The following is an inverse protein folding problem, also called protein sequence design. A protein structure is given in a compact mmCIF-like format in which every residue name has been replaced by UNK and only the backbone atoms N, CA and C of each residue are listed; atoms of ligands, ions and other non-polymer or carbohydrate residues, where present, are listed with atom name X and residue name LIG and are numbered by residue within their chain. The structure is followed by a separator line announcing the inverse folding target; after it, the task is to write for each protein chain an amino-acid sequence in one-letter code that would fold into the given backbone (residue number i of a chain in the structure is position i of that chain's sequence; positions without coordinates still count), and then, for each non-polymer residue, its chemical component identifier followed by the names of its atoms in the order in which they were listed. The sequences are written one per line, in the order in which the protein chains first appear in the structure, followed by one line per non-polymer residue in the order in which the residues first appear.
data_IF_763738913101
#
_entry.id   IF_763738913101
#
_cell.length_a   1.000
_cell.length_b   1.000
_cell.length_c   1.000
_cell.angle_alpha   90.00
_cell.angle_beta   90.00
_cell.angle_gamma   90.00
#
_symmetry.space_group_name_H-M   'P 1'
#
loop_
_entity.id
_entity.type
_entity.pdbx_description
1 polymer ?
#
# COMPACT_ATOMS: atom_id res chain seq x y z
N UNK A 1 -8.14 -2.98 -13.36
CA UNK A 1 -7.32 -2.08 -13.06
C UNK A 1 -8.42 -1.25 -13.87
N UNK A 2 -8.90 -0.11 -13.97
CA UNK A 2 -9.66 0.74 -14.76
C UNK A 2 -9.05 1.38 -16.17
N UNK A 3 -7.60 2.09 -16.05
CA UNK A 3 -6.98 2.39 -16.41
C UNK A 3 -5.33 2.04 -16.63
N UNK A 4 -4.53 1.16 -17.71
CA UNK A 4 -3.34 0.57 -17.88
C UNK A 4 -3.42 -0.97 -16.96
N UNK A 5 -4.42 -1.66 -16.88
CA UNK A 5 -4.46 -3.11 -16.16
C UNK A 5 -3.95 -3.98 -17.62
N UNK A 6 -2.43 -4.67 -16.89
CA UNK A 6 -1.93 -5.59 -17.28
C UNK A 6 -2.32 -6.90 -16.44
N UNK A 7 -2.00 -8.02 -17.33
CA UNK A 7 -2.07 -9.94 -16.46
C UNK A 7 -0.52 -9.43 -15.58
N UNK A 8 -1.10 -9.82 -14.82
CA UNK A 8 0.38 -10.12 -13.73
C UNK A 8 1.59 -10.71 -14.24
N UNK A 9 1.19 -12.01 -15.28
CA UNK A 9 2.31 -12.59 -16.27
C UNK A 9 3.27 -11.56 -16.95
N UNK A 10 2.72 -10.53 -17.07
CA UNK A 10 3.78 -9.29 -17.87
C UNK A 10 4.59 -8.89 -16.75
N UNK A 11 4.21 -8.91 -15.57
CA UNK A 11 5.62 -8.30 -14.50
C UNK A 11 6.33 -9.58 -13.71
N UNK A 12 6.35 -10.68 -14.50
CA UNK A 12 6.96 -11.74 -13.82
C UNK A 12 6.26 -12.74 -12.95
N UNK A 13 5.00 -12.38 -12.45
CA UNK A 13 4.19 -13.24 -11.52
C UNK A 13 3.98 -14.65 -12.30
N UNK A 14 4.12 -15.87 -11.81
CA UNK A 14 3.97 -17.02 -12.53
C UNK A 14 2.11 -17.13 -12.56
N UNK A 15 1.50 -18.07 -13.12
CA UNK A 15 0.26 -18.82 -12.97
C UNK A 15 0.14 -19.13 -11.81
N UNK A 16 0.49 -20.17 -11.07
CA UNK A 16 1.19 -20.74 -9.94
C UNK A 16 0.60 -19.56 -8.68
N UNK A 17 1.32 -18.50 -9.13
CA UNK A 17 1.76 -17.40 -7.99
C UNK A 17 0.25 -16.77 -7.84
N UNK A 18 -1.07 -16.94 -8.90
CA UNK A 18 -1.49 -16.14 -8.67
C UNK A 18 -2.81 -15.96 -7.75
N UNK A 19 -3.52 -15.73 -6.97
CA UNK A 19 -5.01 -15.64 -5.80
C UNK A 19 -5.89 -17.09 -6.77
N UNK A 20 -6.08 -16.95 -7.75
CA UNK A 20 -6.39 -17.93 -8.79
C UNK A 20 -5.95 -18.56 -9.92
N UNK A 21 -5.26 -19.48 -9.68
CA UNK A 21 -4.51 -20.02 -11.14
C UNK A 21 -5.25 -20.21 -12.10
N UNK A 22 -4.71 -20.08 -13.14
CA UNK A 22 -5.95 -20.74 -14.97
C UNK A 22 -6.99 -19.36 -15.00
N UNK A 23 -6.54 -18.54 -14.39
CA UNK A 23 -7.47 -17.29 -14.34
C UNK A 23 -7.02 -16.13 -14.90
N UNK A 24 -7.68 -15.06 -15.42
CA UNK A 24 -6.89 -13.63 -15.42
C UNK A 24 -7.08 -13.10 -14.36
N UNK A 25 -5.43 -12.88 -13.91
CA UNK A 25 -5.57 -11.51 -12.39
C UNK A 25 -4.49 -10.55 -12.89
N UNK A 26 -5.90 -9.33 -13.19
CA UNK A 26 -5.19 -8.13 -13.30
C UNK A 26 -3.97 -7.19 -12.25
N UNK A 27 -2.94 -6.75 -12.89
CA UNK A 27 -2.21 -5.83 -11.73
C UNK A 27 -2.50 -4.44 -12.47
N UNK A 28 -2.44 -3.66 -11.64
CA UNK A 28 -2.20 -2.08 -12.21
C UNK A 28 -1.00 -1.25 -12.44
N UNK A 29 -1.24 -0.44 -13.74
CA UNK A 29 0.18 -0.15 -14.44
C UNK A 29 0.04 1.51 -13.54
N UNK A 30 0.56 1.66 -12.64
CA UNK A 30 1.06 2.84 -12.01
C UNK A 30 1.98 4.37 -12.93
N UNK A 31 2.98 3.80 -13.27
CA UNK A 31 3.51 4.24 -14.48
C UNK A 31 2.99 5.10 -15.37
N UNK A 32 1.69 4.17 -16.46
CA UNK A 32 1.40 4.69 -17.56
C UNK A 32 -0.69 5.43 -16.64
N UNK A 33 -0.40 5.07 -15.35
CA UNK A 33 -1.53 6.13 -14.67
C UNK A 33 -1.21 7.73 -14.43
N UNK A 34 0.23 7.62 -14.55
CA UNK A 34 0.78 8.96 -13.97
C UNK A 34 1.61 9.95 -14.94
N UNK A 35 1.73 9.01 -16.08
CA UNK A 35 1.85 9.40 -17.82
C UNK A 35 0.44 10.26 -18.09
N UNK A 36 -0.57 9.44 -18.38
CA UNK A 36 -2.14 9.84 -18.64
C UNK A 36 -2.45 11.62 -17.81
N UNK A 37 -1.90 11.46 -16.70
CA UNK A 37 -2.08 12.65 -16.24
C UNK A 37 -1.26 13.69 -16.28
N UNK A 38 0.20 13.22 -16.79
CA UNK A 38 0.70 14.41 -17.07
C UNK A 38 0.58 14.77 -18.35
N UNK A 39 -0.15 13.93 -19.74
CA UNK A 39 -0.10 13.76 -20.80
C UNK A 39 -1.44 15.04 -20.89
N UNK A 40 -2.34 14.45 -20.09
CA UNK A 40 -3.83 15.51 -19.77
C UNK A 40 -3.50 16.59 -18.80
N UNK A 41 -2.08 17.60 -18.76
CA UNK A 41 -1.63 18.29 -18.28
C UNK A 41 -2.10 19.05 -16.87
N UNK A 42 -2.69 17.58 -15.97
CA UNK A 42 -3.04 17.69 -14.61
C UNK A 42 -2.24 18.92 -13.53
N UNK A 43 -2.77 20.13 -13.02
CA UNK A 43 -2.15 20.96 -12.27
C UNK A 43 -1.60 20.10 -11.05
N UNK A 44 -2.30 19.09 -10.58
CA UNK A 44 -2.45 18.62 -8.91
C UNK A 44 -3.26 17.68 -9.14
N UNK A 45 -2.50 16.26 -8.16
CA UNK A 45 -3.11 15.15 -7.90
C UNK A 45 -3.10 14.95 -6.71
N UNK A 46 -4.59 13.99 -6.47
CA UNK A 46 -4.89 13.66 -5.20
C UNK A 46 -4.74 12.00 -5.08
N UNK A 47 -3.49 11.20 -4.85
CA UNK A 47 -3.98 10.41 -4.19
C UNK A 47 -4.52 9.59 -3.34
N UNK A 48 -4.98 8.39 -3.41
CA UNK A 48 -6.07 7.94 -2.18
C UNK A 48 -5.95 6.22 -2.63
N UNK A 49 -6.36 5.40 -0.97
CA UNK A 49 -6.09 4.59 -1.14
C UNK A 49 -5.14 3.06 -1.34
N UNK A 50 -3.85 3.90 -2.04
CA UNK A 50 -2.76 3.28 -3.37
C UNK A 50 -2.24 2.47 -1.97
N UNK A 51 -1.47 1.46 -2.37
CA UNK A 51 -0.37 0.45 -2.15
C UNK A 51 1.06 1.54 -1.90
N UNK A 52 1.74 0.89 -1.15
CA UNK A 52 3.11 1.49 -0.53
C UNK A 52 3.89 1.58 -1.89
N UNK A 53 3.41 0.36 -3.17
CA UNK A 53 4.83 0.03 -4.45
C UNK A 53 4.07 1.08 -5.55
N UNK A 54 2.91 0.89 -5.35
CA UNK A 54 2.07 1.66 -6.28
C UNK A 54 2.06 3.36 -6.15
N UNK A 55 1.81 4.04 -4.91
CA UNK A 55 2.19 5.23 -4.05
C UNK A 55 3.70 5.80 -4.87
N UNK A 56 4.76 4.43 -4.61
CA UNK A 56 6.11 4.94 -4.96
C UNK A 56 6.00 5.48 -6.55
N UNK A 57 5.78 4.31 -7.19
CA UNK A 57 5.47 4.71 -8.76
C UNK A 57 5.42 5.51 -9.47
N UNK A 58 4.26 5.91 -8.94
CA UNK A 58 3.01 6.88 -9.25
C UNK A 58 3.43 8.13 -8.83
N UNK A 59 3.99 8.25 -7.86
CA UNK A 59 4.90 9.68 -7.08
C UNK A 59 5.64 10.13 -8.23
N UNK A 60 7.07 8.99 -8.39
CA UNK A 60 8.16 9.38 -8.85
C UNK A 60 7.80 9.65 -10.36
N UNK A 61 6.81 9.32 -11.29
CA UNK A 61 6.57 9.56 -12.52
C UNK A 61 5.56 10.78 -12.82
N UNK A 62 4.81 10.92 -12.03
CA UNK A 62 3.43 12.43 -11.54
C UNK A 62 4.90 13.90 -11.02
N UNK A 63 4.37 14.44 -13.14
CA UNK A 63 4.79 15.27 -13.20
C UNK A 63 4.24 16.93 -12.04
N UNK A 64 3.41 17.02 -11.62
CA UNK A 64 2.26 17.78 -10.80
C UNK A 64 2.44 17.29 -9.44
N UNK A 65 2.48 18.24 -9.08
CA UNK A 65 2.35 17.56 -7.46
C UNK A 65 1.12 16.77 -6.73
N UNK A 66 1.65 16.05 -6.09
CA UNK A 66 0.85 15.18 -5.66
C UNK A 66 0.61 14.95 -4.04
N UNK A 67 -0.72 15.15 -3.32
CA UNK A 67 -0.49 14.94 -1.92
C UNK A 67 -1.63 13.57 -1.75
N UNK A 68 -0.60 12.37 -0.70
CA UNK A 68 -1.87 11.45 -0.24
C UNK A 68 -2.75 11.83 0.51
N UNK A 69 -3.91 11.93 0.41
CA UNK A 69 -5.36 12.22 0.92
C UNK A 69 -5.33 10.45 2.39
N UNK A 70 -5.29 9.58 1.45
CA UNK A 70 -5.46 8.86 2.57
C UNK A 70 -4.27 7.34 2.31
N UNK A 71 -3.81 6.61 2.75
CA UNK A 71 -2.97 5.67 2.79
C UNK A 71 -3.79 4.67 2.32
N UNK A 72 -3.53 3.23 2.08
CA UNK A 72 -4.11 2.02 1.88
C UNK A 72 -3.52 1.37 2.60
N UNK A 73 -4.50 1.34 4.15
CA UNK A 73 -4.64 0.11 5.24
C UNK A 73 -5.96 -0.10 5.40
N UNK A 74 -6.11 -1.25 5.14
CA UNK A 74 -7.61 -2.06 5.76
C UNK A 74 -7.49 -2.67 6.53
N UNK A 75 -6.70 -2.79 7.53
CA UNK A 75 -6.65 -3.63 8.82
C UNK A 75 -7.26 -2.18 9.84
N UNK A 76 -6.10 -1.34 9.38
CA UNK A 76 -6.40 0.16 10.50
C UNK A 76 -7.64 1.27 10.15
N UNK A 77 -8.31 1.12 8.77
CA UNK A 77 -8.94 2.09 8.32
C UNK A 77 -8.71 3.12 7.68
N UNK A 78 -7.66 2.74 7.03
CA UNK A 78 -6.59 4.00 6.61
C UNK A 78 -6.15 5.21 7.44
N UNK A 79 -5.63 4.63 8.90
CA UNK A 79 -5.04 5.02 9.87
C UNK A 79 -3.69 4.05 10.08
N UNK A 80 -2.15 4.07 9.07
CA UNK A 80 -1.75 3.65 9.64
C UNK A 80 -0.81 4.27 10.89
N UNK A 81 -0.58 4.61 11.23
CA UNK A 81 -0.14 5.56 12.68
C UNK A 81 -0.44 4.96 13.76
N UNK A 82 -1.69 4.44 13.80
CA UNK A 82 -2.39 3.82 14.56
C UNK A 82 -1.42 2.43 15.17
N UNK A 83 -0.96 1.84 14.05
CA UNK A 83 0.23 0.24 14.50
C UNK A 83 1.43 1.45 15.46
N UNK A 84 1.44 2.46 15.19
CA UNK A 84 2.66 2.82 16.10
C UNK A 84 2.75 3.78 16.93
N UNK A 85 1.21 4.09 17.33
CA UNK A 85 0.64 4.47 18.47
C UNK A 85 0.28 3.71 19.51
N UNK A 86 0.04 2.16 18.99
CA UNK A 86 -0.10 1.18 20.12
C UNK A 86 0.55 0.26 19.82
N UNK A 87 2.00 0.66 19.27
CA UNK A 87 2.98 -0.10 19.39
C UNK A 87 3.75 -0.71 20.57
N UNK A 88 3.81 0.38 21.55
CA UNK A 88 4.13 0.22 22.65
C UNK A 88 3.43 -0.92 23.91
N UNK A 89 1.82 -0.52 23.54
CA UNK A 89 1.34 -1.79 24.29
C UNK A 89 0.97 -2.87 23.91
N UNK A 90 1.10 -2.95 22.77
CA UNK A 90 1.46 -4.30 21.65
C UNK A 90 2.19 -5.34 21.74
N UNK A 91 3.58 -4.88 22.15
CA UNK A 91 4.35 -5.34 21.89
C UNK A 91 4.83 -5.54 23.56
N UNK A 92 4.32 -4.79 24.67
CA UNK A 92 4.41 -4.70 26.01
C UNK A 92 4.94 -6.16 26.24
N UNK A 93 4.65 -7.47 26.10
CA UNK A 93 5.09 -8.43 26.41
C UNK A 93 6.42 -8.90 25.85
N UNK A 94 6.47 -8.42 24.84
CA UNK A 94 7.94 -9.39 23.89
C UNK A 94 8.86 -8.00 24.45
N UNK A 95 8.48 -7.21 24.83
CA UNK A 95 9.88 -6.36 25.41
C UNK A 95 9.84 -6.80 26.78
N UNK A 96 9.46 -7.02 27.46
CA UNK A 96 9.69 -7.42 28.88
C UNK A 96 9.95 -8.59 28.66
N UNK A 97 11.52 -8.90 29.28
CA UNK A 97 12.25 -10.34 29.94
C UNK A 97 11.49 -11.00 30.90
N UNK A 98 11.08 -12.74 30.40
CA UNK A 98 9.70 -12.98 31.18
C UNK A 98 8.90 -13.22 31.02
N UNK A 99 8.05 -12.52 29.48
CA UNK A 99 7.11 -13.35 28.83
C UNK A 99 5.46 -13.57 29.78
N UNK A 100 5.21 -13.07 30.87
CA UNK A 100 3.95 -13.16 31.80
C UNK A 100 3.67 -11.59 32.16
N UNK A 101 2.88 -10.95 31.80
CA UNK A 101 2.03 -9.59 32.77
C UNK A 101 1.32 -10.23 33.22
N UNK A 102 1.76 -9.75 35.29
CA UNK A 102 0.60 -10.14 35.97
C UNK A 102 1.07 -10.15 37.41
N UNK A 103 2.13 -10.18 37.57
CA UNK A 103 3.30 -9.97 38.97
C UNK A 103 3.63 -8.87 39.31
N UNK A 104 2.63 -8.00 39.64
CA UNK A 104 3.05 -6.26 40.18
C UNK A 104 3.90 -6.83 41.47
N UNK A 105 4.91 -6.87 41.66
CA UNK A 105 6.08 -7.08 42.86
C UNK A 105 5.59 -5.60 43.57
N UNK A 106 5.37 -5.80 44.63
CA UNK A 106 4.92 -5.29 45.88
C UNK A 106 6.23 -4.71 46.70
#
# INVERSE_FOLDING_TARGET
CKAGGIPKEEIGVKDEEKIIPGTYESMCNPISQAEILNEEGCDFNIAMGLCVGHDSLFLKHANAPTTVFAVKDRLLGHNPLAALYQSRQYYRRLRTAGGIPGKAEQ
#
